data_IF_219284756445
#
_entry.id   IF_219284756445
#
_cell.length_a   1.000
_cell.length_b   1.000
_cell.length_c   1.000
_cell.angle_alpha   90.00
_cell.angle_beta   90.00
_cell.angle_gamma   90.00
#
_symmetry.space_group_name_H-M   'P 1'
#
loop_
_entity.id
_entity.type
_entity.pdbx_description
1 polymer ?
#
# COMPACT_ATOMS: atom_id res chain seq x y z
N UNK A 1 24.11 -6.50 -13.30
CA UNK A 1 22.66 -6.30 -13.17
C UNK A 1 22.06 -7.52 -12.43
N UNK A 2 21.70 -7.19 -11.39
CA UNK A 2 21.18 -8.17 -10.00
C UNK A 2 19.63 -8.59 -10.43
N UNK A 3 19.70 -10.01 -10.56
CA UNK A 3 17.93 -10.40 -11.35
C UNK A 3 17.46 -11.18 -9.79
N UNK A 4 16.35 -10.60 -8.90
CA UNK A 4 16.26 -11.26 -8.20
C UNK A 4 15.93 -13.16 -8.02
N UNK A 5 15.00 -13.14 -9.38
CA UNK A 5 14.44 -14.62 -9.67
C UNK A 5 15.40 -15.00 -10.53
N UNK A 6 16.44 -14.34 -11.14
CA UNK A 6 17.54 -15.53 -11.92
C UNK A 6 16.94 -17.03 -11.84
N UNK A 7 17.29 -17.39 -10.79
CA UNK A 7 17.44 -18.73 -10.43
C UNK A 7 15.87 -20.05 -10.51
N UNK A 8 14.60 -19.14 -10.22
CA UNK A 8 13.31 -19.49 -10.30
C UNK A 8 12.79 -19.68 -11.64
N UNK A 9 11.83 -21.09 -11.35
CA UNK A 9 11.32 -21.49 -12.56
C UNK A 9 9.76 -20.83 -12.43
N UNK A 10 9.00 -19.65 -12.98
CA UNK A 10 7.29 -19.62 -13.08
C UNK A 10 7.69 -18.26 -11.01
N UNK A 11 8.48 -17.80 -11.60
CA UNK A 11 8.40 -16.84 -9.81
C UNK A 11 6.86 -16.39 -9.64
N UNK A 12 6.25 -16.28 -8.31
CA UNK A 12 5.09 -15.94 -8.27
C UNK A 12 5.04 -14.94 -7.50
N UNK A 13 3.90 -14.08 -7.25
CA UNK A 13 3.46 -12.69 -7.35
C UNK A 13 2.04 -12.24 -6.92
N UNK A 14 1.93 -11.46 -6.29
CA UNK A 14 0.34 -10.58 -7.00
C UNK A 14 0.27 -9.01 -6.85
N UNK A 15 -0.86 -9.10 -7.49
CA UNK A 15 -1.04 -7.69 -8.38
C UNK A 15 -0.68 -6.44 -7.61
N UNK A 16 -0.92 -6.82 -6.47
CA UNK A 16 -1.25 -5.35 -5.76
C UNK A 16 -2.13 -5.27 -4.02
N UNK A 17 -2.62 -4.62 -3.97
CA UNK A 17 -3.67 -4.38 -2.79
C UNK A 17 -4.04 -5.49 -1.97
N UNK A 18 -3.91 -5.52 -0.51
CA UNK A 18 -4.19 -6.27 0.01
C UNK A 18 -5.01 -6.03 1.12
N UNK A 19 -6.53 -7.24 1.30
CA UNK A 19 -7.88 -6.07 2.47
C UNK A 19 -6.42 -5.30 3.87
N UNK A 20 -7.35 -4.35 3.89
CA UNK A 20 -7.05 -3.77 5.24
C UNK A 20 -7.26 -4.08 6.41
N UNK A 21 -6.97 -4.68 7.56
CA UNK A 21 -7.23 -5.07 8.84
C UNK A 21 -7.95 -4.03 9.42
N UNK A 22 -8.89 -4.46 10.16
CA UNK A 22 -9.72 -3.34 10.53
C UNK A 22 -9.56 -2.31 11.87
N UNK A 23 -8.30 -2.61 12.20
CA UNK A 23 -7.61 -1.89 13.50
C UNK A 23 -7.00 -0.36 12.80
N UNK A 24 -6.71 -0.82 11.28
CA UNK A 24 -5.74 -0.01 10.48
C UNK A 24 -6.82 1.10 10.48
N UNK A 25 -7.17 2.26 10.93
CA UNK A 25 -8.21 3.23 10.61
C UNK A 25 -7.50 4.62 10.21
N UNK A 26 -6.15 4.69 10.18
CA UNK A 26 -5.70 5.71 9.92
C UNK A 26 -5.48 5.93 8.00
N UNK A 27 -6.18 7.42 7.73
CA UNK A 27 -5.86 7.29 6.37
C UNK A 27 -4.34 8.71 6.23
N UNK A 28 -4.09 8.19 5.13
CA UNK A 28 -2.88 9.42 4.32
C UNK A 28 -3.81 10.79 4.10
N UNK A 29 -4.90 10.68 3.17
CA UNK A 29 -5.53 11.93 2.74
C UNK A 29 -4.42 12.43 1.27
N UNK A 30 -4.83 13.96 1.55
CA UNK A 30 -3.63 14.80 0.77
C UNK A 30 -2.35 14.70 1.28
N UNK A 31 -1.54 14.10 2.46
CA UNK A 31 -0.50 14.57 3.13
C UNK A 31 0.66 13.56 1.65
N UNK A 32 1.83 14.22 1.31
CA UNK A 32 2.54 13.69 1.34
C UNK A 32 2.95 12.16 1.97
N UNK A 33 3.23 11.07 1.28
CA UNK A 33 3.99 9.83 2.32
C UNK A 33 4.68 9.76 3.57
N UNK A 34 5.76 11.32 3.42
CA UNK A 34 6.64 11.68 3.99
C UNK A 34 6.20 12.66 5.25
N UNK A 35 5.20 13.16 4.99
CA UNK A 35 4.28 13.83 5.72
C UNK A 35 3.65 12.85 6.83
N UNK A 36 3.07 11.99 6.26
CA UNK A 36 1.88 10.71 7.08
C UNK A 36 3.28 10.01 8.17
N UNK A 37 4.02 9.84 8.02
CA UNK A 37 5.21 9.29 8.48
C UNK A 37 5.73 10.02 9.84
N UNK A 38 5.02 11.09 9.65
CA UNK A 38 5.46 11.70 11.15
C UNK A 38 4.35 11.49 11.74
N UNK A 39 3.33 11.51 11.76
CA UNK A 39 2.42 11.17 13.01
C UNK A 39 2.29 9.61 12.95
N UNK A 40 2.01 9.54 14.27
CA UNK A 40 2.68 7.88 15.30
C UNK A 40 1.45 7.81 15.02
N UNK A 41 0.35 7.56 15.46
CA UNK A 41 -0.76 6.53 15.07
C UNK A 41 -0.66 5.87 13.26
N UNK A 42 -0.51 7.24 12.44
CA UNK A 42 -0.35 6.24 10.43
C UNK A 42 0.72 5.62 10.73
N UNK A 43 2.19 6.33 11.52
CA UNK A 43 3.04 5.56 11.09
C UNK A 43 3.50 4.03 12.06
N UNK A 44 2.71 3.92 12.96
CA UNK A 44 2.50 2.71 13.78
C UNK A 44 1.58 1.68 13.04
N UNK A 45 0.38 1.92 12.62
CA UNK A 45 -0.95 1.28 11.43
C UNK A 45 -0.14 0.96 10.19
N UNK A 46 0.59 1.73 9.65
CA UNK A 46 1.26 1.65 8.32
C UNK A 46 2.12 -0.09 8.52
N UNK A 47 3.54 0.39 9.45
CA UNK A 47 3.92 -0.48 9.77
C UNK A 47 3.83 -1.44 9.81
N UNK A 48 3.16 -1.74 11.24
CA UNK A 48 2.23 -2.81 11.16
C UNK A 48 1.82 -3.67 10.68
N UNK A 49 0.59 -3.25 9.37
CA UNK A 49 0.00 -3.64 8.50
C UNK A 49 0.61 -4.54 7.26
N UNK A 50 2.02 -3.52 7.16
CA UNK A 50 2.96 -3.62 6.10
C UNK A 50 3.87 -5.19 6.81
N UNK A 51 3.91 -5.15 7.71
CA UNK A 51 4.69 -6.29 8.61
C UNK A 51 3.79 -7.55 8.64
N UNK A 52 2.56 -7.31 8.69
CA UNK A 52 1.44 -8.22 8.85
C UNK A 52 1.25 -8.86 7.02
N UNK A 53 0.98 -7.92 6.25
CA UNK A 53 0.73 -8.43 4.87
C UNK A 53 2.02 -9.49 4.33
N UNK A 54 3.35 -8.52 4.76
CA UNK A 54 4.83 -9.31 4.28
C UNK A 54 4.78 -10.64 4.82
N UNK A 55 4.08 -10.68 5.89
CA UNK A 55 4.73 -12.21 6.63
C UNK A 55 3.40 -13.38 5.89
N UNK A 56 2.30 -12.76 5.34
CA UNK A 56 1.09 -13.95 5.09
C UNK A 56 1.63 -13.60 3.79
N UNK A 57 2.07 -13.16 2.69
CA UNK A 57 2.90 -13.19 1.63
C UNK A 57 3.93 -14.26 1.76
N UNK A 58 5.42 -13.95 2.54
CA UNK A 58 6.26 -15.02 2.84
C UNK A 58 5.68 -16.31 3.30
N UNK A 59 4.91 -16.90 4.11
CA UNK A 59 3.76 -17.73 4.33
C UNK A 59 3.13 -18.38 3.75
N UNK A 60 2.58 -17.66 2.40
CA UNK A 60 2.09 -18.62 1.19
C UNK A 60 2.70 -18.83 0.31
N UNK A 61 4.07 -18.12 0.38
CA UNK A 61 5.70 -18.79 -0.75
C UNK A 61 5.50 -18.17 -2.07
N UNK A 62 5.17 -16.63 -1.80
CA UNK A 62 5.80 -15.91 -2.93
C UNK A 62 6.81 -14.90 -2.71
N UNK A 63 7.28 -15.62 -4.09
CA UNK A 63 8.58 -14.96 -4.51
C UNK A 63 9.24 -13.76 -4.50
N UNK A 64 8.21 -12.95 -4.98
CA UNK A 64 8.10 -11.44 -4.50
C UNK A 64 7.07 -10.40 -4.27
N UNK A 65 6.85 -10.42 -2.68
CA UNK A 65 5.89 -10.00 -1.92
C UNK A 65 6.06 -8.22 -2.34
N UNK A 66 5.14 -7.71 -1.90
CA UNK A 66 4.51 -6.47 -1.94
C UNK A 66 4.04 -5.75 -0.55
N UNK A 67 3.59 -4.40 -0.65
CA UNK A 67 3.53 -3.64 1.01
C UNK A 67 1.18 -4.31 0.99
N UNK A 68 1.21 -4.48 -0.28
CA UNK A 68 -0.64 -4.43 -0.34
C UNK A 68 -1.14 -3.28 -0.62
N UNK A 69 -0.55 -2.54 -1.14
CA UNK A 69 -0.41 -0.91 -1.03
C UNK A 69 -1.30 -0.09 0.14
N UNK A 70 -1.03 -0.20 1.20
CA UNK A 70 -0.98 -0.23 2.68
C UNK A 70 -1.48 0.77 2.47
N UNK A 71 -0.95 1.96 1.88
CA UNK A 71 -0.46 3.09 2.00
C UNK A 71 -1.94 4.23 1.33
N UNK A 72 -3.13 3.30 0.69
CA UNK A 72 -3.79 3.81 0.00
C UNK A 72 -4.82 4.29 1.03
N UNK A 73 -5.81 5.00 1.01
CA UNK A 73 -7.44 5.49 1.63
C UNK A 73 -8.10 4.47 1.73
N UNK A 74 -8.50 4.03 2.65
CA UNK A 74 -9.33 3.26 3.19
C UNK A 74 -10.90 3.62 2.37
N UNK A 75 -11.11 3.33 0.86
CA UNK A 75 -12.36 3.61 0.12
C UNK A 75 -13.30 3.09 -0.83
N UNK A 76 -14.35 2.84 -0.49
CA UNK A 76 -15.33 2.19 -0.96
C UNK A 76 -15.37 1.83 -2.44
N UNK A 77 -15.82 0.90 -3.06
CA UNK A 77 -15.52 1.37 -4.55
C UNK A 77 -14.40 1.75 -5.48
N UNK A 78 -13.46 1.70 -5.38
CA UNK A 78 -12.09 1.64 -5.67
C UNK A 78 -11.76 2.65 -6.66
N UNK A 79 -11.56 4.12 -5.37
CA UNK A 79 -11.18 5.29 -5.67
C UNK A 79 -10.05 5.11 -4.96
N UNK A 80 -8.73 4.48 -4.27
CA UNK A 80 -7.80 4.38 -2.99
C UNK A 80 -7.11 4.69 -4.33
N UNK A 81 -6.07 3.50 -5.58
CA UNK A 81 -5.80 3.97 -6.42
C UNK A 81 -5.63 5.36 -7.21
N UNK A 82 -6.68 5.63 -7.53
CA UNK A 82 -7.16 6.96 -8.74
C UNK A 82 -6.82 7.99 -7.54
N UNK A 83 -7.46 8.17 -6.64
CA UNK A 83 -7.83 9.63 -5.48
C UNK A 83 -6.41 9.18 -4.92
N UNK A 84 -5.29 8.23 -5.04
CA UNK A 84 -3.95 8.64 -4.09
C UNK A 84 -3.27 9.65 -5.66
N UNK A 85 -3.19 9.51 -6.52
CA UNK A 85 -2.93 10.08 -7.63
C UNK A 85 -3.28 11.37 -7.65
N UNK A 86 -4.48 11.47 -8.05
CA UNK A 86 -5.08 12.78 -7.94
C UNK A 86 -4.98 13.32 -7.12
N UNK A 87 -4.73 13.17 -5.54
CA UNK A 87 -4.29 14.07 -5.04
C UNK A 87 -3.14 14.39 -4.71
N UNK A 88 -2.43 14.11 -5.31
CA UNK A 88 -0.70 14.47 -5.57
C UNK A 88 -0.45 15.20 -7.03
N UNK A 89 -0.88 14.88 -8.13
CA UNK A 89 -0.70 15.62 -9.16
C UNK A 89 -1.42 16.94 -9.38
N UNK A 90 -0.55 17.95 -10.01
CA UNK A 90 -1.35 19.46 -10.40
C UNK A 90 -2.08 19.12 -11.12
N UNK A 91 -3.24 19.96 -11.23
CA UNK A 91 -3.87 20.14 -12.96
C UNK A 91 -4.93 19.53 -12.81
N UNK A 92 -5.59 19.07 -11.70
CA UNK A 92 -7.10 18.60 -11.36
C UNK A 92 -7.60 19.60 -10.81
N UNK A 93 -8.83 19.15 -11.04
CA UNK A 93 -10.03 20.25 -10.41
C UNK A 93 -11.51 19.31 -10.17
N UNK A 94 -12.37 19.68 -9.50
CA UNK A 94 -13.80 19.06 -8.74
C UNK A 94 -13.11 17.81 -8.22
N UNK A 95 -12.09 17.04 -8.29
CA UNK A 95 -12.46 16.06 -7.33
C UNK A 95 -12.01 16.02 -5.76
N UNK A 96 -12.12 17.04 -5.26
CA UNK A 96 -11.84 17.09 -3.79
C UNK A 96 -13.22 16.84 -2.90
N UNK A 97 -13.35 15.86 -2.42
CA UNK A 97 -14.62 15.20 -1.21
C UNK A 97 -14.34 15.82 -0.03
#
# INVERSE_FOLDING_TARGET
MYIATSDLILPTTITGSLPRPAWFRQNIGRRTFRQAMIDADFREQYLDNVSCVIRDQERAGLDVVTDGDARFDTNVGGRDWVGYIVDRLGGFSGYET
#
